data_IF_993641123446
#
_entry.id   IF_993641123446
#
_cell.length_a   1.000
_cell.length_b   1.000
_cell.length_c   1.000
_cell.angle_alpha   90.00
_cell.angle_beta   90.00
_cell.angle_gamma   90.00
#
_symmetry.space_group_name_H-M   'P 1'
#
loop_
_entity.id
_entity.type
_entity.pdbx_description
1 polymer ?
#
# COMPACT_ATOMS: atom_id res chain seq x y z
N UNK A 1 -26.03 -6.72 6.03
CA UNK A 1 -25.69 -6.06 5.26
C UNK A 1 -24.40 -7.02 4.36
N UNK A 2 -23.36 -7.65 5.03
CA UNK A 2 -22.63 -8.95 4.83
C UNK A 2 -23.38 -9.80 4.10
N UNK A 3 -24.56 -10.67 4.41
CA UNK A 3 -25.05 -11.56 4.57
C UNK A 3 -25.82 -11.08 2.94
N UNK A 4 -26.56 -10.10 3.11
CA UNK A 4 -27.08 -9.31 1.71
C UNK A 4 -25.87 -9.55 0.48
N UNK A 5 -25.00 -9.02 0.76
CA UNK A 5 -23.83 -8.75 0.10
C UNK A 5 -23.61 -9.94 -1.10
N UNK A 6 -23.26 -11.21 0.25
CA UNK A 6 -22.81 -12.14 -0.18
C UNK A 6 -23.75 -13.19 -1.52
N UNK A 7 -25.11 -13.11 -0.64
CA UNK A 7 -25.98 -14.01 -1.94
C UNK A 7 -26.27 -13.03 -3.63
N UNK A 8 -25.88 -11.55 -3.17
CA UNK A 8 -26.09 -11.02 -4.28
C UNK A 8 -24.37 -10.87 -5.61
N UNK A 9 -23.55 -10.79 -4.81
CA UNK A 9 -22.65 -11.74 -5.34
C UNK A 9 -22.46 -13.07 -5.72
N UNK A 10 -23.17 -13.80 -5.47
CA UNK A 10 -23.02 -15.22 -5.57
C UNK A 10 -24.24 -14.91 -6.85
N UNK A 11 -25.13 -14.77 -7.13
CA UNK A 11 -25.89 -14.59 -8.59
C UNK A 11 -24.87 -14.15 -9.47
N UNK A 12 -24.64 -12.86 -9.39
CA UNK A 12 -23.39 -12.47 -10.01
C UNK A 12 -22.48 -13.27 -10.73
N UNK A 13 -22.26 -13.46 -9.84
CA UNK A 13 -20.64 -15.01 -10.10
C UNK A 13 -21.98 -16.35 -10.88
N UNK A 14 -22.56 -16.62 -10.30
CA UNK A 14 -23.17 -17.66 -11.14
C UNK A 14 -23.53 -17.67 -12.61
N UNK A 15 -24.04 -16.23 -12.71
CA UNK A 15 -24.73 -15.78 -14.00
C UNK A 15 -23.45 -15.28 -14.36
N UNK A 16 -21.93 -14.63 -14.45
CA UNK A 16 -20.85 -14.68 -14.94
C UNK A 16 -20.25 -16.08 -15.26
N UNK A 17 -20.58 -16.73 -14.88
CA UNK A 17 -20.12 -18.12 -14.81
C UNK A 17 -21.07 -19.09 -16.30
N UNK A 18 -22.25 -18.88 -15.81
CA UNK A 18 -22.97 -19.62 -17.31
C UNK A 18 -22.85 -18.53 -18.63
N UNK A 19 -22.29 -17.68 -18.53
CA UNK A 19 -22.14 -16.36 -19.77
C UNK A 19 -20.56 -17.13 -20.14
N UNK A 20 -20.20 -17.43 -19.38
CA UNK A 20 -18.39 -18.50 -19.81
C UNK A 20 -18.77 -19.48 -20.24
N UNK A 21 -19.62 -20.50 -19.58
CA UNK A 21 -19.94 -21.36 -20.20
C UNK A 21 -20.61 -21.21 -21.84
N UNK A 22 -21.44 -20.48 -21.68
CA UNK A 22 -22.35 -20.44 -23.02
C UNK A 22 -21.04 -19.78 -24.17
N UNK A 23 -20.30 -19.11 -23.91
CA UNK A 23 -19.27 -18.24 -24.79
C UNK A 23 -18.23 -19.56 -25.36
N UNK A 24 -17.62 -20.49 -24.30
CA UNK A 24 -16.65 -21.56 -24.39
C UNK A 24 -17.34 -22.73 -25.36
N UNK A 25 -19.09 -22.89 -24.90
CA UNK A 25 -19.47 -24.05 -25.66
C UNK A 25 -19.46 -25.57 -24.58
N UNK A 26 -19.11 -25.16 -23.86
CA UNK A 26 -18.68 -26.21 -22.51
C UNK A 26 -18.44 -25.68 -20.92
N UNK A 27 -18.50 -26.36 -19.94
CA UNK A 27 -18.20 -26.27 -18.86
C UNK A 27 -16.46 -26.22 -18.27
N UNK A 28 -16.11 -24.86 -18.19
CA UNK A 28 -14.81 -23.93 -18.08
C UNK A 28 -14.44 -23.95 -16.73
N UNK A 29 -13.81 -24.53 -16.07
CA UNK A 29 -13.23 -23.72 -14.47
C UNK A 29 -12.38 -22.71 -14.99
N UNK A 30 -13.04 -21.26 -14.09
CA UNK A 30 -11.90 -20.25 -14.61
C UNK A 30 -10.80 -19.77 -13.90
N UNK A 31 -10.43 -21.18 -13.73
CA UNK A 31 -9.01 -21.62 -12.50
C UNK A 31 -8.21 -22.20 -12.96
N UNK A 32 -8.48 -23.59 -13.86
CA UNK A 32 -7.87 -24.24 -14.67
C UNK A 32 -7.48 -23.63 -15.79
N UNK A 33 -5.82 -23.55 -15.65
CA UNK A 33 -5.30 -23.13 -16.50
C UNK A 33 -5.49 -23.96 -18.12
N UNK A 34 -6.07 -25.48 -17.73
CA UNK A 34 -5.83 -26.41 -19.00
C UNK A 34 -6.86 -26.06 -19.62
N UNK A 35 -7.79 -26.15 -18.94
CA UNK A 35 -9.43 -25.97 -19.47
C UNK A 35 -9.94 -24.59 -20.10
N UNK A 36 -9.17 -23.40 -19.61
CA UNK A 36 -8.92 -22.14 -20.31
C UNK A 36 -8.46 -22.36 -21.31
N UNK A 37 -7.24 -23.18 -21.46
CA UNK A 37 -6.26 -23.04 -22.82
C UNK A 37 -7.71 -23.95 -24.00
N UNK A 38 -8.29 -24.55 -23.00
CA UNK A 38 -8.73 -25.21 -24.47
C UNK A 38 -10.08 -23.98 -25.00
N UNK A 39 -10.72 -23.63 -23.99
CA UNK A 39 -11.59 -22.45 -24.58
C UNK A 39 -10.62 -21.18 -25.37
N UNK A 40 -9.84 -21.05 -24.72
CA UNK A 40 -9.01 -20.11 -25.71
C UNK A 40 -8.95 -20.66 -27.02
N UNK A 41 -8.45 -21.52 -27.55
CA UNK A 41 -8.09 -22.33 -28.58
C UNK A 41 -9.45 -22.75 -29.63
N UNK A 42 -10.29 -22.91 -28.86
CA UNK A 42 -11.99 -22.88 -29.99
C UNK A 42 -12.11 -21.28 -30.08
N UNK A 43 -11.93 -20.82 -29.18
CA UNK A 43 -12.39 -19.33 -29.65
C UNK A 43 -11.20 -18.37 -30.58
N UNK A 44 -10.18 -19.46 -30.92
CA UNK A 44 -9.13 -18.61 -31.82
C UNK A 44 -8.64 -17.21 -31.00
N UNK A 45 -8.57 -17.70 -29.43
CA UNK A 45 -7.45 -16.19 -28.83
C UNK A 45 -6.57 -16.76 -28.56
N UNK A 46 -5.30 -16.38 -28.83
CA UNK A 46 -3.94 -15.71 -28.24
C UNK A 46 -4.15 -16.24 -26.86
N UNK A 47 -2.95 -16.46 -26.06
CA UNK A 47 -2.82 -16.50 -24.68
C UNK A 47 -1.31 -16.67 -24.59
N UNK A 48 -0.74 -16.26 -22.96
CA UNK A 48 0.72 -16.33 -23.01
C UNK A 48 1.29 -18.11 -22.48
N UNK A 49 2.32 -18.34 -22.63
CA UNK A 49 2.50 -19.85 -21.80
C UNK A 49 4.23 -19.01 -21.18
N UNK A 50 4.43 -20.05 -19.98
CA UNK A 50 5.21 -19.73 -18.73
C UNK A 50 6.60 -20.70 -19.72
N UNK A 51 7.49 -20.08 -19.65
CA UNK A 51 8.79 -20.53 -19.91
C UNK A 51 8.89 -21.79 -19.76
N UNK A 52 8.26 -22.55 -18.78
CA UNK A 52 8.02 -24.42 -18.88
C UNK A 52 6.45 -24.92 -20.37
N UNK A 53 6.84 -23.84 -21.04
CA UNK A 53 5.52 -24.32 -22.03
C UNK A 53 3.68 -24.19 -21.37
N UNK A 54 3.36 -24.17 -20.47
CA UNK A 54 2.57 -24.41 -19.51
C UNK A 54 1.62 -23.24 -19.62
N UNK A 55 0.16 -23.42 -20.24
CA UNK A 55 -0.81 -22.08 -20.57
C UNK A 55 -0.61 -20.78 -19.18
N UNK A 56 -0.78 -19.70 -19.26
CA UNK A 56 -0.79 -19.00 -18.31
C UNK A 56 -1.47 -17.36 -18.59
N UNK A 57 -2.23 -17.52 -17.51
CA UNK A 57 -3.57 -17.34 -17.48
C UNK A 57 -3.96 -15.99 -16.44
N UNK A 58 -2.39 -14.98 -16.29
CA UNK A 58 -2.61 -13.99 -14.85
C UNK A 58 -3.40 -12.97 -14.97
N UNK A 59 -3.35 -12.36 -13.77
CA UNK A 59 -4.75 -11.68 -13.85
C UNK A 59 -4.38 -10.17 -14.56
N UNK A 60 -3.08 -9.62 -14.80
CA UNK A 60 -2.47 -8.61 -15.60
C UNK A 60 -2.71 -8.86 -16.82
N UNK A 61 -2.51 -10.10 -17.68
CA UNK A 61 -2.81 -10.62 -18.44
C UNK A 61 -4.33 -10.60 -18.82
N UNK A 62 -5.05 -11.06 -17.93
CA UNK A 62 -6.79 -11.33 -18.07
C UNK A 62 -7.04 -9.62 -18.34
N UNK A 63 -7.16 -8.74 -17.45
CA UNK A 63 -7.41 -7.51 -17.25
C UNK A 63 -7.20 -6.79 -18.21
N UNK A 64 -5.53 -6.88 -19.18
CA UNK A 64 -5.32 -5.54 -20.33
C UNK A 64 -5.67 -6.59 -21.46
N UNK A 65 -6.17 -7.82 -21.54
CA UNK A 65 -7.00 -8.44 -23.11
C UNK A 65 -7.84 -7.30 -23.20
N UNK A 66 -8.30 -7.49 -24.78
CA UNK A 66 -9.09 -6.58 -25.34
C UNK A 66 -10.46 -7.77 -25.90
N UNK A 67 -10.11 -9.07 -25.72
CA UNK A 67 -11.11 -9.90 -26.06
C UNK A 67 -12.25 -9.76 -24.96
N UNK A 68 -13.76 -9.79 -25.00
CA UNK A 68 -14.24 -10.23 -23.97
C UNK A 68 -14.51 -11.02 -23.10
N UNK A 69 -14.22 -12.42 -23.38
CA UNK A 69 -14.03 -13.39 -22.84
C UNK A 69 -13.24 -13.72 -22.09
N UNK A 70 -12.05 -13.18 -21.90
CA UNK A 70 -10.95 -13.25 -20.87
C UNK A 70 -10.87 -12.16 -20.18
N UNK A 71 -11.74 -10.81 -20.25
CA UNK A 71 -12.41 -9.86 -19.15
C UNK A 71 -13.84 -10.66 -18.19
N UNK A 72 -14.27 -11.44 -19.05
CA UNK A 72 -15.23 -12.29 -17.82
C UNK A 72 -14.68 -12.72 -17.29
N UNK A 73 -13.76 -13.73 -17.45
CA UNK A 73 -12.84 -14.40 -16.67
C UNK A 73 -12.38 -13.81 -15.62
N UNK A 74 -11.48 -12.60 -16.16
CA UNK A 74 -11.02 -11.78 -14.78
C UNK A 74 -11.98 -11.28 -14.34
N UNK A 75 -13.26 -10.47 -14.10
CA UNK A 75 -14.74 -10.15 -13.78
C UNK A 75 -15.16 -11.26 -13.24
N UNK A 76 -14.90 -12.90 -12.95
CA UNK A 76 -15.64 -13.67 -12.33
C UNK A 76 -14.43 -13.97 -11.58
N UNK A 77 -12.88 -14.49 -11.48
CA UNK A 77 -11.56 -14.23 -10.54
C UNK A 77 -12.30 -13.15 -9.54
N UNK A 78 -12.26 -12.07 -9.99
CA UNK A 78 -12.40 -10.54 -8.68
C UNK A 78 -13.44 -11.09 -8.27
N UNK A 79 -15.14 -11.04 -8.75
CA UNK A 79 -16.14 -11.78 -7.97
C UNK A 79 -15.84 -12.42 -6.64
N UNK A 80 -15.56 -13.50 -7.39
CA UNK A 80 -15.40 -14.78 -6.79
C UNK A 80 -14.33 -14.80 -5.15
N UNK A 81 -13.25 -13.77 -5.84
CA UNK A 81 -12.45 -13.73 -4.46
C UNK A 81 -12.76 -12.75 -3.67
N UNK A 82 -13.74 -11.29 -4.19
CA UNK A 82 -14.36 -10.52 -3.00
C UNK A 82 -15.13 -11.07 -2.37
N UNK A 83 -16.18 -12.23 -2.85
CA UNK A 83 -17.10 -12.91 -1.64
C UNK A 83 -16.92 -14.21 -0.64
N UNK A 84 -15.57 -15.18 -1.50
CA UNK A 84 -15.08 -15.92 -0.48
C UNK A 84 -14.28 -15.49 0.43
N UNK A 85 -13.14 -14.36 0.01
CA UNK A 85 -12.30 -14.01 1.22
C UNK A 85 -12.48 -13.01 1.93
N UNK A 86 -13.41 -12.18 1.38
CA UNK A 86 -13.61 -11.16 2.33
C UNK A 86 -15.03 -11.11 2.77
N UNK A 87 -15.75 -11.38 1.79
CA UNK A 87 -17.63 -11.03 2.46
C UNK A 87 -17.83 -12.28 3.31
N UNK A 88 -17.80 -13.56 2.69
CA UNK A 88 -18.04 -14.77 3.50
C UNK A 88 -17.01 -15.33 4.49
N UNK A 89 -15.47 -15.00 4.30
CA UNK A 89 -14.55 -16.22 4.80
C UNK A 89 -14.05 -14.81 6.13
N UNK A 90 -14.02 -13.31 5.80
CA UNK A 90 -13.55 -12.49 6.82
C UNK A 90 -15.18 -12.03 7.49
N UNK A 91 -15.76 -11.56 6.79
CA UNK A 91 -17.18 -10.63 7.31
C UNK A 91 -18.30 -11.63 8.30
N UNK A 92 -18.35 -12.64 7.74
CA UNK A 92 -19.04 -14.00 7.84
C UNK A 92 -18.77 -15.23 9.06
N UNK A 93 -17.97 -15.18 8.58
CA UNK A 93 -16.65 -16.61 9.34
C UNK A 93 -16.00 -15.99 10.37
N UNK A 94 -15.32 -15.23 10.43
CA UNK A 94 -15.22 -14.66 11.47
C UNK A 94 -15.18 -13.47 12.12
N UNK A 95 -16.29 -13.69 12.03
CA UNK A 95 -17.06 -12.40 13.04
C UNK A 95 -17.27 -12.92 14.01
N UNK A 96 -17.50 -12.86 15.28
CA UNK A 96 -17.89 -12.79 16.43
C UNK A 96 -18.55 -11.90 17.32
N UNK A 97 -19.87 -11.95 17.19
CA UNK A 97 -20.40 -11.32 18.26
C UNK A 97 -20.51 -10.28 17.92
N UNK A 98 -20.98 -9.74 16.10
CA UNK A 98 -20.61 -8.93 14.96
C UNK A 98 -19.03 -8.05 15.63
N UNK A 99 -18.09 -8.57 16.05
CA UNK A 99 -16.93 -8.32 15.78
C UNK A 99 -16.28 -9.21 15.23
N UNK A 100 -14.66 -8.46 14.40
CA UNK A 100 -13.88 -9.12 13.78
C UNK A 100 -12.20 -9.24 14.43
N UNK A 101 -12.29 -9.56 15.19
CA UNK A 101 -10.56 -9.85 16.12
C UNK A 101 -9.17 -10.48 15.24
N UNK A 102 -7.96 -9.66 14.70
CA UNK A 102 -7.25 -9.85 14.11
C UNK A 102 -5.96 -10.19 14.86
N UNK A 103 -4.96 -10.64 15.20
CA UNK A 103 -4.03 -10.76 15.72
C UNK A 103 -2.81 -9.65 14.86
N UNK A 104 -2.53 -8.54 15.63
CA UNK A 104 -1.41 -7.92 15.02
C UNK A 104 -0.20 -8.38 15.52
N UNK A 105 0.81 -8.05 14.65
CA UNK A 105 2.36 -8.41 14.74
C UNK A 105 3.05 -7.58 15.10
N UNK A 106 3.62 -7.27 16.29
CA UNK A 106 4.52 -5.53 16.45
C UNK A 106 6.13 -6.27 16.24
N UNK A 107 6.24 -7.37 16.53
CA UNK A 107 7.36 -8.07 15.85
C UNK A 107 7.84 -9.17 15.19
N UNK A 108 9.19 -9.39 14.25
CA UNK A 108 8.87 -10.39 13.47
C UNK A 108 9.46 -11.82 14.29
N UNK A 109 8.56 -12.43 14.61
CA UNK A 109 9.13 -14.55 15.00
C UNK A 109 9.02 -14.67 13.40
N UNK A 110 9.33 -15.90 13.50
CA UNK A 110 9.87 -17.42 12.71
C UNK A 110 9.08 -17.00 11.47
N UNK A 111 7.93 -17.40 11.15
CA UNK A 111 6.83 -17.00 10.49
C UNK A 111 5.90 -15.70 10.03
N UNK A 112 5.98 -15.21 10.97
CA UNK A 112 5.23 -13.35 11.75
C UNK A 112 5.85 -12.62 11.28
N UNK A 113 5.16 -11.26 11.33
CA UNK A 113 5.80 -10.23 11.21
C UNK A 113 6.29 -9.73 10.26
N UNK A 114 7.04 -8.77 10.30
CA UNK A 114 7.66 -7.55 9.01
C UNK A 114 9.11 -7.17 9.63
N UNK A 115 9.99 -7.66 8.89
CA UNK A 115 11.53 -7.08 8.72
C UNK A 115 11.24 -5.63 9.02
N UNK A 116 10.78 -4.65 8.72
CA UNK A 116 10.53 -3.08 8.80
C UNK A 116 10.36 -2.93 10.13
N UNK A 117 9.34 -3.56 11.16
CA UNK A 117 9.08 -3.27 12.26
C UNK A 117 7.47 -3.05 11.85
N UNK A 118 7.62 -2.59 10.81
CA UNK A 118 6.03 -2.55 10.72
C UNK A 118 5.13 -3.49 11.50
N UNK A 119 3.68 -3.35 11.90
CA UNK A 119 3.01 -4.45 11.67
C UNK A 119 2.41 -4.78 11.13
N UNK A 120 2.34 -6.45 10.87
CA UNK A 120 1.54 -7.39 10.29
C UNK A 120 0.19 -7.91 10.81
N UNK A 121 -0.63 -8.31 10.01
CA UNK A 121 -2.13 -8.76 10.87
C UNK A 121 -2.25 -10.46 9.94
N UNK A 122 -2.45 -10.98 10.73
CA UNK A 122 -3.29 -12.28 10.52
C UNK A 122 -4.37 -12.67 11.36
N UNK A 123 -5.12 -14.27 10.89
CA UNK A 123 -6.00 -14.15 11.44
C UNK A 123 -7.48 -13.39 11.93
N UNK A 124 -7.75 -13.02 10.97
CA UNK A 124 -7.90 -12.40 9.65
C UNK A 124 -7.08 -11.43 9.36
N UNK A 125 -6.26 -11.33 8.40
CA UNK A 125 -5.84 -10.04 7.88
C UNK A 125 -5.99 -8.91 7.53
N UNK A 126 -5.90 -7.93 8.25
CA UNK A 126 -6.98 -6.55 7.93
C UNK A 126 -6.75 -5.63 7.13
N UNK A 127 -4.87 -5.66 6.94
CA UNK A 127 -4.30 -4.93 6.19
C UNK A 127 -4.48 -5.36 4.99
N UNK A 128 -4.93 -6.15 4.32
CA UNK A 128 -5.34 -6.75 2.79
C UNK A 128 -6.68 -6.49 2.59
N UNK A 129 -7.77 -5.54 3.07
CA UNK A 129 -8.73 -5.37 2.74
C UNK A 129 -9.06 -4.27 1.78
N UNK A 130 -9.67 -4.52 0.34
CA UNK A 130 -9.44 -4.03 -1.07
C UNK A 130 -9.49 -2.29 -0.68
N UNK A 131 -8.94 -1.38 -0.81
CA UNK A 131 -8.86 0.21 -0.64
C UNK A 131 -8.57 0.82 -2.19
N UNK A 132 -8.35 -0.05 -3.13
CA UNK A 132 -7.44 0.70 -4.19
C UNK A 132 -8.93 0.45 -5.46
N UNK A 133 -9.56 -0.81 -5.34
CA UNK A 133 -10.49 -0.83 -6.27
C UNK A 133 -11.67 0.08 -5.53
N UNK A 134 -12.47 0.54 -7.06
CA UNK A 134 -13.04 1.96 -7.07
C UNK A 134 -14.43 1.47 -6.80
N UNK A 135 -14.65 -0.24 -7.01
CA UNK A 135 -16.29 -0.61 -6.85
C UNK A 135 -16.13 -1.41 -5.41
N UNK A 136 -15.21 -2.55 -5.48
CA UNK A 136 -15.10 -3.38 -4.07
C UNK A 136 -14.35 -2.58 -2.67
N UNK A 137 -13.80 -1.54 -3.47
CA UNK A 137 -12.98 -1.14 -2.14
C UNK A 137 -13.54 -0.37 -0.89
N UNK A 138 -14.87 0.44 -1.35
CA UNK A 138 -15.90 1.27 -0.31
C UNK A 138 -16.97 -0.18 0.00
N UNK A 139 -17.17 -0.96 -0.80
CA UNK A 139 -18.18 -2.07 -0.51
C UNK A 139 -17.66 -2.75 0.38
N UNK A 140 -16.90 -3.63 -0.06
CA UNK A 140 -15.98 -4.30 1.53
C UNK A 140 -15.92 -3.64 2.94
N UNK A 141 -15.40 -2.36 2.95
CA UNK A 141 -15.09 -1.52 3.95
C UNK A 141 -16.46 -0.72 4.77
N UNK A 142 -17.63 -1.05 3.83
CA UNK A 142 -18.47 -0.48 4.49
C UNK A 142 -19.44 -1.54 5.54
N UNK A 143 -18.56 -2.76 5.40
CA UNK A 143 -19.06 -3.64 6.41
C UNK A 143 -18.72 -3.44 7.60
N UNK A 144 -17.82 -2.80 7.55
CA UNK A 144 -16.96 -2.17 9.21
C UNK A 144 -17.27 -0.97 9.82
N UNK A 145 -18.11 -0.98 10.56
CA UNK A 145 -18.93 -0.12 11.23
C UNK A 145 -18.27 0.60 12.39
N UNK A 146 -18.27 2.38 13.16
CA UNK A 146 -17.64 2.13 14.26
C UNK A 146 -18.97 1.88 15.38
N UNK A 147 -18.28 2.14 16.58
CA UNK A 147 -18.96 1.98 17.87
C UNK A 147 -20.36 2.48 17.67
N UNK A 148 -21.65 1.83 18.40
CA UNK A 148 -22.65 2.07 18.67
C UNK A 148 -22.96 3.99 18.75
N UNK A 149 -23.56 4.78 17.95
CA UNK A 149 -23.73 6.24 18.27
C UNK A 149 -22.75 6.84 17.66
N UNK A 150 -21.44 6.30 17.36
CA UNK A 150 -20.42 6.75 16.67
C UNK A 150 -20.28 7.16 15.13
N UNK A 151 -19.10 7.33 14.51
CA UNK A 151 -18.70 7.64 13.50
C UNK A 151 -17.17 7.06 13.56
N UNK A 152 -17.20 6.65 11.89
CA UNK A 152 -15.56 6.21 11.80
C UNK A 152 -14.87 7.67 11.45
N UNK A 153 -13.11 7.09 11.66
CA UNK A 153 -12.47 8.22 11.63
C UNK A 153 -11.28 7.41 10.87
N UNK A 154 -11.11 7.82 10.02
CA UNK A 154 -9.63 7.16 9.73
C UNK A 154 -8.65 8.20 9.08
N UNK A 155 -7.19 7.83 9.78
CA UNK A 155 -6.42 9.05 10.58
C UNK A 155 -5.02 8.75 9.63
N UNK A 156 -4.22 9.25 8.72
CA UNK A 156 -2.93 9.02 7.84
C UNK A 156 -2.63 9.51 7.85
N UNK A 157 -1.37 9.50 7.68
CA UNK A 157 -0.04 10.42 8.01
C UNK A 157 0.67 10.42 6.37
N UNK A 158 -0.23 11.87 5.96
CA UNK A 158 0.42 12.50 4.74
C UNK A 158 2.02 12.60 4.51
N UNK A 159 2.47 12.02 3.46
CA UNK A 159 3.57 11.72 3.09
C UNK A 159 4.55 11.59 3.83
N UNK A 160 4.43 10.53 4.49
CA UNK A 160 5.22 10.26 5.95
C UNK A 160 6.93 9.55 5.69
N UNK A 161 6.71 8.92 4.33
CA UNK A 161 8.04 8.10 4.07
C UNK A 161 8.81 9.23 3.85
N UNK A 162 8.80 10.47 2.86
CA UNK A 162 9.15 11.75 2.10
C UNK A 162 9.73 12.75 3.05
N UNK A 163 8.75 12.43 3.90
CA UNK A 163 9.25 13.27 5.42
C UNK A 163 10.16 12.87 6.40
N UNK A 164 10.53 11.83 6.52
CA UNK A 164 11.49 10.64 7.19
C UNK A 164 12.61 10.88 6.53
N UNK A 165 12.72 11.06 5.42
CA UNK A 165 14.14 10.85 4.28
C UNK A 165 14.32 12.48 4.42
N UNK A 166 13.52 13.53 4.61
CA UNK A 166 13.48 14.84 4.25
C UNK A 166 14.58 15.26 5.48
N UNK A 167 13.86 14.35 7.03
CA UNK A 167 14.37 15.13 8.27
C UNK A 167 16.01 14.48 8.35
N UNK A 168 16.03 13.25 7.89
CA UNK A 168 17.46 12.56 7.72
C UNK A 168 18.54 13.16 6.90
N UNK A 169 17.90 13.56 5.67
CA UNK A 169 18.66 14.09 4.63
C UNK A 169 19.31 15.90 5.12
N UNK A 170 18.45 16.84 6.31
CA UNK A 170 18.57 17.76 6.93
C UNK A 170 20.07 17.42 7.57
N UNK A 171 19.04 16.69 8.86
CA UNK A 171 20.48 16.44 10.03
C UNK A 171 21.89 15.94 9.84
N UNK A 172 21.81 15.43 8.49
CA UNK A 172 22.91 14.94 7.67
C UNK A 172 23.54 16.23 7.00
N UNK A 173 22.87 17.28 6.69
CA UNK A 173 23.68 18.22 6.06
C UNK A 173 23.79 18.23 4.39
N UNK A 174 22.77 17.11 3.88
CA UNK A 174 23.25 16.63 2.35
C UNK A 174 22.34 18.03 1.51
N UNK A 175 23.71 17.96 0.25
CA UNK A 175 23.44 19.19 -0.43
C UNK A 175 21.32 19.19 -1.13
N UNK A 176 21.27 20.36 -1.12
CA UNK A 176 19.67 20.47 -0.97
C UNK A 176 18.45 19.93 -0.10
N UNK A 177 19.05 19.40 0.71
CA UNK A 177 18.25 19.30 1.79
C UNK A 177 17.45 20.19 2.92
N UNK A 178 18.06 21.69 2.89
CA UNK A 178 17.51 22.52 3.55
C UNK A 178 16.63 23.40 2.57
N UNK A 179 16.67 23.21 1.68
CA UNK A 179 15.70 24.26 0.47
C UNK A 179 14.46 22.96 0.60
N UNK A 180 14.82 21.94 0.37
CA UNK A 180 13.70 20.84 0.18
C UNK A 180 13.01 21.03 1.82
N UNK A 181 13.04 21.13 3.16
CA UNK A 181 12.87 21.08 4.30
C UNK A 181 12.42 22.60 4.15
N UNK A 182 12.88 23.79 3.80
CA UNK A 182 12.31 25.12 3.82
C UNK A 182 11.03 25.11 3.19
N UNK A 183 10.81 24.23 1.89
CA UNK A 183 9.85 24.09 1.25
C UNK A 183 8.30 24.04 1.97
N UNK A 184 8.62 22.88 2.92
CA UNK A 184 7.61 22.37 3.41
C UNK A 184 7.40 23.19 4.74
N UNK A 185 8.40 23.93 5.60
CA UNK A 185 8.32 24.94 6.71
C UNK A 185 7.03 26.14 5.89
N UNK A 186 7.63 26.73 4.74
CA UNK A 186 6.74 27.72 3.79
C UNK A 186 4.93 27.00 3.71
N UNK A 187 5.01 25.98 3.01
CA UNK A 187 3.58 25.02 2.52
C UNK A 187 3.79 23.83 3.64
N UNK A 188 3.28 23.65 4.57
CA UNK A 188 3.25 21.98 4.97
C UNK A 188 1.74 21.71 4.10
N UNK A 189 1.47 21.53 2.92
CA UNK A 189 0.60 21.04 1.95
C UNK A 189 1.66 20.72 0.92
N UNK A 190 2.70 21.31 0.41
CA UNK A 190 3.67 20.60 -0.85
C UNK A 190 3.97 19.56 -0.92
N UNK A 191 3.43 19.15 -2.36
CA UNK A 191 3.08 17.77 -2.65
C UNK A 191 4.60 17.46 -3.56
N UNK A 192 5.35 16.96 -3.02
CA UNK A 192 7.06 16.54 -3.38
C UNK A 192 6.46 16.01 -4.81
N UNK A 193 5.58 14.79 -4.93
CA UNK A 193 5.34 14.24 -5.97
C UNK A 193 4.72 14.81 -7.11
N UNK A 194 4.44 16.15 -6.95
CA UNK A 194 3.85 16.68 -8.25
C UNK A 194 5.00 17.72 -8.15
N UNK A 195 5.62 18.19 -7.56
CA UNK A 195 7.15 18.95 -7.80
C UNK A 195 8.33 18.13 -9.03
N UNK A 196 7.89 16.46 -9.01
CA UNK A 196 8.54 15.77 -9.48
C UNK A 196 8.13 15.72 -10.60
N UNK A 197 6.63 15.71 -10.87
CA UNK A 197 5.59 15.26 -11.82
C UNK A 197 6.07 16.60 -12.82
N UNK A 198 6.16 17.50 -12.20
CA UNK A 198 6.23 18.80 -13.12
C UNK A 198 7.68 19.11 -13.76
N UNK A 199 8.63 18.79 -13.14
CA UNK A 199 10.12 18.45 -13.55
C UNK A 199 10.17 17.73 -15.04
N UNK A 200 9.69 16.15 -14.85
CA UNK A 200 9.76 15.02 -15.26
C UNK A 200 8.78 15.23 -16.62
N UNK A 201 7.79 16.31 -16.34
CA UNK A 201 6.81 15.76 -17.42
C UNK A 201 5.69 14.88 -17.63
N UNK A 202 5.57 13.89 -16.37
CA UNK A 202 4.52 13.14 -16.05
C UNK A 202 3.65 13.71 -15.52
N UNK A 203 2.83 12.52 -15.25
CA UNK A 203 1.32 12.34 -14.30
C UNK A 203 1.65 12.33 -12.77
N UNK A 204 1.20 12.87 -12.16
CA UNK A 204 1.65 12.98 -10.42
C UNK A 204 1.71 11.63 -10.16
N UNK A 205 0.55 11.24 -10.49
CA UNK A 205 0.73 9.40 -10.27
C UNK A 205 1.81 8.53 -10.16
N UNK A 206 2.37 8.98 -11.70
CA UNK A 206 3.40 8.02 -11.92
C UNK A 206 4.65 8.86 -11.15
N UNK A 207 5.09 9.62 -11.10
CA UNK A 207 5.61 10.55 -10.09
C UNK A 207 5.64 10.02 -8.85
N UNK A 208 4.45 9.64 -8.05
CA UNK A 208 4.15 9.10 -6.96
C UNK A 208 5.38 7.83 -6.59
N UNK A 209 4.85 6.91 -7.60
CA UNK A 209 5.37 5.51 -8.00
C UNK A 209 7.03 5.54 -8.20
N UNK A 210 7.48 6.85 -9.03
CA UNK A 210 9.05 6.88 -9.43
C UNK A 210 10.01 7.22 -8.03
N UNK A 211 9.20 8.35 -7.43
CA UNK A 211 9.59 9.34 -5.72
C UNK A 211 9.86 7.94 -5.29
N UNK A 212 9.07 7.11 -4.86
CA UNK A 212 8.66 5.72 -3.79
C UNK A 212 9.71 4.95 -4.32
N UNK A 213 9.98 4.37 -5.96
CA UNK A 213 11.11 4.22 -6.15
C UNK A 213 12.36 3.71 -6.05
N UNK A 214 12.54 5.21 -6.46
CA UNK A 214 13.93 6.41 -6.04
C UNK A 214 14.60 5.64 -4.62
N UNK A 215 13.07 6.26 -3.56
CA UNK A 215 13.64 5.92 -2.46
C UNK A 215 14.19 4.52 -1.68
N UNK A 216 13.66 4.12 -2.54
CA UNK A 216 14.00 2.27 -2.53
C UNK A 216 15.10 1.79 -3.44
N UNK A 217 15.97 2.49 -3.88
CA UNK A 217 16.60 2.36 -4.68
C UNK A 217 16.84 1.91 -6.22
N UNK A 218 15.66 2.05 -6.90
CA UNK A 218 15.13 1.82 -7.98
C UNK A 218 16.62 2.21 -9.08
N UNK A 219 16.47 1.64 -9.95
CA UNK A 219 17.55 2.10 -11.34
C UNK A 219 17.09 1.90 -12.26
N UNK A 220 17.75 2.91 -13.50
CA UNK A 220 17.41 2.86 -14.15
C UNK A 220 16.46 2.07 -15.49
N UNK A 221 17.18 0.99 -15.10
CA UNK A 221 15.71 -0.38 -16.07
C UNK A 221 15.00 -0.80 -15.40
N UNK A 222 14.81 -0.42 -14.03
CA UNK A 222 13.35 -0.90 -13.43
C UNK A 222 12.37 0.59 -13.65
N UNK A 223 13.12 2.01 -13.52
CA UNK A 223 12.34 3.02 -14.14
C UNK A 223 11.71 3.13 -15.49
N UNK A 224 12.79 2.26 -16.95
CA UNK A 224 12.14 2.16 -17.65
C UNK A 224 10.82 1.13 -17.82
N UNK A 225 11.07 0.43 -16.93
CA UNK A 225 9.76 -1.01 -17.40
C UNK A 225 8.85 -0.66 -16.56
N UNK A 226 8.64 0.20 -15.58
CA UNK A 226 7.79 1.28 -15.01
C UNK A 226 6.91 2.69 -15.93
N UNK A 227 7.76 2.84 -16.49
CA UNK A 227 7.30 4.07 -17.44
C UNK A 227 6.82 3.62 -18.66
N UNK A 228 7.13 1.87 -18.73
CA UNK A 228 6.73 1.68 -20.38
C UNK A 228 8.01 2.89 -21.13
N UNK A 229 9.24 3.09 -21.06
CA UNK A 229 9.74 3.68 -21.85
C UNK A 229 11.46 2.82 -22.25
N UNK A 230 12.08 3.23 -23.41
CA UNK A 230 13.06 2.90 -23.27
C UNK A 230 14.22 3.07 -22.66
N UNK A 231 15.21 2.12 -22.07
CA UNK A 231 16.25 2.29 -20.72
C UNK A 231 17.17 3.54 -21.65
N UNK A 232 17.13 3.90 -22.93
CA UNK A 232 18.05 5.31 -23.48
C UNK A 232 17.02 6.31 -22.81
N UNK A 233 15.59 6.13 -22.57
CA UNK A 233 15.10 8.01 -22.22
C UNK A 233 14.90 7.59 -20.77
N UNK A 234 14.80 6.32 -20.16
CA UNK A 234 15.25 6.31 -18.59
C UNK A 234 15.79 6.92 -18.09
N UNK A 235 17.75 6.67 -18.81
CA UNK A 235 18.66 7.16 -17.69
C UNK A 235 18.62 8.50 -17.69
N UNK A 236 18.52 9.65 -18.80
CA UNK A 236 18.62 11.16 -18.44
C UNK A 236 17.55 11.26 -17.74
N UNK A 237 16.37 11.07 -17.63
CA UNK A 237 15.27 11.11 -16.21
C UNK A 237 16.02 10.55 -15.05
N UNK A 238 16.07 9.82 -14.78
CA UNK A 238 17.29 8.97 -13.93
C UNK A 238 18.23 10.17 -13.78
N UNK A 239 19.30 10.36 -13.95
CA UNK A 239 20.17 11.77 -13.54
C UNK A 239 19.59 12.93 -13.33
N UNK A 240 18.40 13.38 -14.03
CA UNK A 240 17.67 14.47 -13.89
C UNK A 240 17.01 14.53 -12.34
N UNK A 241 16.54 13.40 -12.55
CA UNK A 241 15.91 13.44 -10.87
C UNK A 241 17.33 13.51 -9.97
N UNK A 242 18.18 12.58 -9.96
CA UNK A 242 18.98 12.69 -8.85
C UNK A 242 19.82 14.30 -9.15
N UNK A 243 19.92 15.08 -10.07
CA UNK A 243 20.48 16.38 -10.19
C UNK A 243 19.47 17.18 -9.45
N UNK A 244 18.08 17.36 -9.35
CA UNK A 244 17.79 17.96 -8.51
C UNK A 244 16.92 17.53 -6.94
N UNK A 245 17.39 16.09 -7.02
CA UNK A 245 16.92 15.63 -5.31
C UNK A 245 18.59 14.54 -4.75
N UNK A 246 19.33 15.52 -4.93
CA UNK A 246 20.48 14.73 -5.00
C UNK A 246 20.75 13.90 -3.11
N UNK A 247 20.31 14.65 -2.12
CA UNK A 247 20.45 14.40 -1.00
C UNK A 247 19.62 12.89 -1.00
N UNK A 248 18.94 11.95 -1.75
CA UNK A 248 18.35 10.85 -1.91
C UNK A 248 19.24 9.74 -2.32
N UNK A 249 20.23 10.21 -3.15
CA UNK A 249 21.00 9.39 -3.46
C UNK A 249 22.09 9.36 -2.18
N UNK A 250 22.62 10.48 -1.90
CA UNK A 250 24.06 11.08 -1.22
C UNK A 250 23.01 10.00 0.23
N UNK A 251 22.12 9.94 1.09
CA UNK A 251 21.67 9.17 2.34
C UNK A 251 21.71 7.84 1.59
N UNK A 252 21.25 7.44 0.76
CA UNK A 252 21.06 5.91 0.19
C UNK A 252 22.90 5.61 0.38
N UNK A 253 23.93 6.12 0.02
CA UNK A 253 25.22 5.36 0.16
C UNK A 253 25.40 6.00 1.35
N UNK A 254 25.17 7.05 2.56
CA UNK A 254 25.59 6.69 3.79
C UNK A 254 25.33 5.96 4.38
N UNK A 255 23.85 4.95 4.35
CA UNK A 255 23.02 4.05 5.10
C UNK A 255 23.66 2.37 4.43
N UNK A 256 24.40 2.53 2.90
CA UNK A 256 25.11 1.48 2.56
C UNK A 256 26.54 1.54 3.57
N UNK A 257 27.10 2.42 3.25
CA UNK A 257 28.66 1.97 4.41
C UNK A 257 28.20 2.39 5.62
N UNK A 258 27.19 2.24 6.24
CA UNK A 258 26.81 2.45 7.68
C UNK A 258 26.56 0.77 7.87
N UNK A 259 25.89 -0.17 7.33
CA UNK A 259 25.56 -1.42 6.97
C UNK A 259 27.01 -1.92 6.34
N UNK A 260 27.93 -1.36 5.46
CA UNK A 260 29.32 -2.52 5.14
C UNK A 260 30.14 -2.43 6.24
N UNK A 261 29.96 -1.08 7.57
CA UNK A 261 31.13 -0.83 8.66
C UNK A 261 30.69 -1.96 9.57
N UNK A 262 29.10 -1.45 10.14
CA UNK A 262 28.50 -1.66 11.10
C UNK A 262 27.74 -2.63 11.27
N UNK A 263 27.66 -3.09 10.21
CA UNK A 263 25.83 -4.35 9.83
C UNK A 263 24.71 -4.00 10.13
N UNK A 264 24.66 -2.93 10.35
CA UNK A 264 22.79 -2.24 11.08
C UNK A 264 23.16 -0.77 10.70
N UNK A 265 21.46 -0.27 10.39
CA UNK A 265 21.35 1.17 10.56
C UNK A 265 20.60 1.19 11.77
N UNK A 266 20.83 2.45 12.56
CA UNK A 266 19.54 2.86 13.63
C UNK A 266 18.72 3.94 12.83
N UNK A 267 16.93 3.02 13.13
CA UNK A 267 15.97 3.92 12.99
C UNK A 267 15.71 5.49 14.21
N UNK A 268 14.30 6.18 13.61
CA UNK A 268 14.16 7.42 14.26
C UNK A 268 14.09 7.47 15.68
N UNK A 269 13.53 6.32 16.42
CA UNK A 269 13.38 6.16 17.90
C UNK A 269 14.82 4.63 18.71
N UNK A 270 15.60 4.95 17.76
CA UNK A 270 16.95 4.33 18.27
C UNK A 270 16.56 2.47 17.36
N UNK A 271 16.05 1.73 16.91
CA UNK A 271 15.95 0.80 17.11
C UNK A 271 17.04 0.34 15.57
N UNK A 272 17.81 -1.02 15.68
CA UNK A 272 18.54 -1.32 15.18
C UNK A 272 17.72 -2.24 14.19
N UNK A 273 18.27 -1.92 12.79
CA UNK A 273 18.07 -3.15 11.75
C UNK A 273 19.14 -3.63 10.90
N UNK A 274 19.43 -4.53 11.50
CA UNK A 274 20.76 -5.74 10.86
C UNK A 274 19.78 -5.86 9.42
N UNK A 275 21.20 -5.66 8.71
CA UNK A 275 21.01 -6.03 7.14
C UNK A 275 22.92 -6.92 6.47
N UNK A 276 22.43 -8.23 6.00
CA UNK A 276 23.75 -9.08 5.29
C UNK A 276 23.88 -7.93 4.17
N UNK A 277 25.87 -7.91 3.67
CA UNK A 277 26.20 -6.86 3.13
C UNK A 277 25.91 -6.89 1.66
N UNK A 278 25.41 -8.30 1.07
CA UNK A 278 24.80 -8.26 0.05
C UNK A 278 23.28 -7.69 -0.48
N UNK A 279 22.91 -7.51 0.79
CA UNK A 279 21.89 -6.73 0.71
C UNK A 279 21.55 -5.07 0.89
N UNK A 280 23.00 -4.45 1.01
CA UNK A 280 23.18 -3.34 1.75
C UNK A 280 22.49 -2.15 0.80
N UNK A 281 22.00 -2.32 -0.45
CA UNK A 281 21.66 -1.36 -1.21
C UNK A 281 19.78 -1.47 -0.55
N UNK A 282 19.42 -1.99 0.28
CA UNK A 282 18.42 -2.07 0.87
C UNK A 282 18.22 -0.88 1.86
N UNK A 283 19.37 -0.34 2.45
CA UNK A 283 19.64 0.22 3.71
C UNK A 283 19.09 1.56 3.75
N UNK A 284 18.47 2.14 2.85
CA UNK A 284 17.65 3.22 2.49
C UNK A 284 16.44 2.96 3.19
N UNK A 285 15.50 2.37 2.46
CA UNK A 285 14.30 1.78 2.31
C UNK A 285 14.13 0.92 3.81
N UNK A 286 15.40 0.04 4.57
CA UNK A 286 14.98 -0.07 5.73
C UNK A 286 14.85 0.79 7.30
N UNK A 287 15.43 2.16 6.58
CA UNK A 287 15.78 3.73 7.82
C UNK A 287 14.65 3.68 7.28
N UNK A 288 13.99 4.48 6.14
CA UNK A 288 12.81 4.81 5.77
C UNK A 288 11.33 4.23 6.42
N UNK A 289 11.24 2.86 6.12
CA UNK A 289 10.37 2.24 7.01
C UNK A 289 10.47 1.61 8.27
N UNK A 290 11.16 1.72 8.65
CA UNK A 290 11.81 1.18 10.17
C UNK A 290 11.48 2.66 10.88
N UNK A 291 11.48 4.09 10.91
CA UNK A 291 11.49 5.04 11.57
C UNK A 291 9.97 5.39 11.00
N UNK A 292 9.31 5.09 9.75
CA UNK A 292 8.07 5.27 9.80
C UNK A 292 7.15 4.34 10.40
N UNK A 293 7.91 3.05 10.99
CA UNK A 293 6.82 2.29 11.82
C UNK A 293 7.54 2.75 12.73
N UNK A 294 8.17 3.03 13.74
CA UNK A 294 8.66 3.60 15.05
C UNK A 294 7.70 4.91 15.20
N UNK A 295 7.59 5.86 14.21
CA UNK A 295 6.60 6.81 14.58
C UNK A 295 4.75 6.06 14.60
N UNK A 296 4.48 5.57 13.57
CA UNK A 296 2.80 4.91 13.99
C UNK A 296 2.99 4.08 15.79
N UNK A 297 3.89 2.95 15.85
CA UNK A 297 3.87 2.94 17.24
C UNK A 297 4.31 4.10 18.17
N UNK A 298 4.55 4.79 18.28
CA UNK A 298 5.06 5.80 19.16
C UNK A 298 3.65 6.59 19.48
N UNK A 299 2.63 6.93 18.29
CA UNK A 299 1.52 7.40 17.70
C UNK A 299 0.34 6.44 18.89
N UNK A 300 0.32 5.50 18.60
CA UNK A 300 -0.33 4.01 19.42
C UNK A 300 -0.38 4.14 20.70
N UNK A 301 1.31 4.55 21.15
CA UNK A 301 1.62 4.85 22.73
C UNK A 301 1.29 5.78 23.08
N UNK A 302 1.10 6.69 22.56
CA UNK A 302 1.09 7.95 23.03
C UNK A 302 -0.80 8.33 23.30
N UNK A 303 -1.30 8.22 22.36
CA UNK A 303 -3.38 7.62 22.26
C UNK A 303 -3.33 6.88 23.60
N UNK A 304 -2.74 5.52 23.35
CA UNK A 304 -3.42 4.42 24.31
C UNK A 304 -2.88 5.65 26.08
N UNK A 305 -2.07 6.24 26.09
CA UNK A 305 -1.50 6.95 27.37
C UNK A 305 -2.82 8.04 27.79
N UNK A 306 -3.62 8.30 26.73
CA UNK A 306 -4.63 9.35 26.87
C UNK A 306 -6.23 8.70 26.65
N UNK A 307 -6.11 7.31 27.21
CA UNK A 307 -7.14 6.15 26.85
C UNK A 307 -7.48 5.84 25.67
N UNK A 308 -6.91 6.56 24.72
CA UNK A 308 -7.45 5.75 22.99
C UNK A 308 -6.81 4.77 22.10
N UNK A 309 -7.58 3.72 21.76
CA UNK A 309 -7.05 2.67 20.93
C UNK A 309 -7.78 2.37 19.72
N UNK A 310 -6.79 2.38 18.79
CA UNK A 310 -7.53 2.14 17.65
C UNK A 310 -8.28 1.03 17.28
N UNK A 311 -8.96 0.76 16.16
CA UNK A 311 -9.76 -0.65 15.49
C UNK A 311 -8.32 -1.02 14.53
N UNK A 312 -7.66 -0.60 14.01
CA UNK A 312 -7.34 -1.26 13.07
C UNK A 312 -6.22 -0.13 12.83
N UNK A 313 -4.93 -0.79 12.08
CA UNK A 313 -4.01 -0.09 11.84
C UNK A 313 -3.67 -0.79 10.35
N UNK A 314 -3.17 0.28 9.40
CA UNK A 314 -3.14 -0.25 8.18
C UNK A 314 -1.99 0.70 7.08
N UNK A 315 -0.86 0.30 7.66
CA UNK A 315 0.34 0.77 7.25
C UNK A 315 0.65 2.30 7.63
N UNK A 316 0.26 3.66 7.72
CA UNK A 316 0.13 5.20 8.37
C UNK A 316 -0.92 5.25 8.11
N UNK A 317 -1.95 4.37 8.55
CA UNK A 317 -3.24 4.16 8.79
C UNK A 317 -3.83 4.33 10.21
N UNK A 318 -4.37 4.57 10.75
CA UNK A 318 -5.28 4.53 12.04
C UNK A 318 -6.11 4.84 12.35
N UNK A 319 -7.78 4.11 12.55
CA UNK A 319 -8.71 3.72 12.78
C UNK A 319 -9.26 3.91 13.64
N UNK A 320 -10.62 4.78 14.06
CA UNK A 320 -10.80 4.95 15.46
C UNK A 320 -12.58 4.95 15.05
N UNK A 321 -13.20 4.84 16.16
CA UNK A 321 -14.36 4.90 16.45
C UNK A 321 -15.00 6.97 17.35
N UNK A 322 -15.57 7.33 16.60
CA UNK A 322 -15.29 8.66 17.48
C UNK A 322 -16.88 9.68 17.20
N UNK A 323 -17.19 10.13 18.71
CA UNK A 323 -18.80 10.75 18.75
C UNK A 323 -18.22 12.09 17.71
N UNK A 324 -17.28 12.90 17.95
CA UNK A 324 -17.06 14.31 17.65
C UNK A 324 -16.00 14.49 16.62
N UNK A 325 -16.23 15.36 15.36
CA UNK A 325 -14.76 15.33 14.67
C UNK A 325 -13.58 16.24 15.76
N UNK A 326 -14.49 17.34 16.65
CA UNK A 326 -13.24 17.46 17.83
C UNK A 326 -12.25 16.28 18.72
N UNK A 327 -13.15 15.19 18.95
CA UNK A 327 -12.29 13.56 19.60
C UNK A 327 -11.20 13.68 18.28
N UNK A 328 -11.64 13.44 16.69
CA UNK A 328 -10.61 13.39 16.08
C UNK A 328 -9.54 14.10 15.77
N UNK A 329 -9.87 15.74 16.23
CA UNK A 329 -8.71 16.57 15.95
C UNK A 329 -7.97 16.40 17.09
N UNK A 330 -8.16 15.82 18.53
CA UNK A 330 -7.50 15.69 19.50
C UNK A 330 -5.98 14.48 18.96
N UNK A 331 -7.14 13.14 18.47
CA UNK A 331 -6.14 12.09 18.07
C UNK A 331 -4.94 12.96 16.36
N UNK A 332 -5.69 14.11 15.78
CA UNK A 332 -4.73 14.34 14.58
C UNK A 332 -3.38 14.96 15.49
N UNK A 333 -3.79 15.42 16.88
CA UNK A 333 -2.63 16.34 16.87
C UNK A 333 -1.77 15.76 17.90
N UNK A 334 -2.48 14.42 18.50
CA UNK A 334 -1.21 13.58 19.00
C UNK A 334 -0.01 12.96 18.06
N UNK A 335 -1.19 12.62 16.79
CA UNK A 335 -0.27 11.76 15.87
C UNK A 335 1.19 12.80 15.34
N UNK A 336 0.60 13.85 15.35
CA UNK A 336 1.20 14.75 14.41
C UNK A 336 2.56 15.35 15.46
N UNK A 337 2.64 15.44 16.93
CA UNK A 337 2.95 16.09 17.82
C UNK A 337 4.32 14.33 18.34
N UNK A 338 3.83 13.46 18.06
CA UNK A 338 4.15 12.00 18.90
C UNK A 338 5.95 11.89 18.77
N UNK A 339 6.22 12.50 17.15
CA UNK A 339 8.04 12.24 17.10
C UNK A 339 8.59 13.58 16.40
N UNK A 340 9.50 14.45 17.18
CA UNK A 340 9.32 15.56 16.60
C UNK A 340 10.30 15.44 15.30
N UNK A 341 9.93 15.74 14.10
CA UNK A 341 10.91 15.56 13.10
C UNK A 341 10.89 17.28 12.87
N UNK A 342 12.24 17.91 11.52
CA UNK A 342 12.82 19.14 11.65
C UNK A 342 11.98 19.78 10.32
N UNK A 343 10.78 19.05 10.09
CA UNK A 343 9.31 19.47 9.27
C UNK A 343 8.04 19.15 10.05
N UNK A 344 7.09 19.91 9.64
CA UNK A 344 5.97 19.28 10.30
C UNK A 344 5.17 17.71 9.85
N UNK A 345 5.02 16.92 10.54
CA UNK A 345 4.16 16.00 10.25
C UNK A 345 2.83 16.50 9.93
N UNK A 346 2.01 15.99 9.07
CA UNK A 346 0.77 15.82 8.72
C UNK A 346 0.03 14.71 9.12
N UNK A 347 -1.43 14.59 9.16
CA UNK A 347 -2.46 13.65 9.36
C UNK A 347 -3.55 14.44 8.50
N UNK A 348 -4.33 13.31 7.36
CA UNK A 348 -5.34 13.71 7.01
C UNK A 348 -6.60 13.17 7.79
N UNK A 349 -7.83 13.41 8.07
CA UNK A 349 -8.66 12.74 8.93
C UNK A 349 -9.74 12.71 7.88
N UNK A 350 -10.03 11.77 7.44
CA UNK A 350 -11.72 11.29 7.13
C UNK A 350 -12.60 10.61 8.00
N UNK A 351 -13.93 11.33 7.99
CA UNK A 351 -14.60 11.06 8.94
C UNK A 351 -16.15 10.14 7.67
N UNK A 352 -16.81 9.30 8.40
CA UNK A 352 -17.76 8.85 7.49
C UNK A 352 -18.88 7.53 8.64
N UNK A 353 -19.93 7.72 8.60
CA UNK A 353 -20.71 6.49 8.71
C UNK A 353 -20.06 5.18 9.24
N UNK A 354 -19.21 4.42 8.32
CA UNK A 354 -18.64 3.58 8.05
C UNK A 354 -17.28 3.62 7.93
N UNK A 355 -16.24 2.54 7.40
CA UNK A 355 -14.91 2.64 6.92
C UNK A 355 -15.34 2.70 5.04
N UNK A 356 -16.21 2.32 4.50
CA UNK A 356 -16.38 2.60 3.00
C UNK A 356 -16.83 3.93 2.72
N UNK A 357 -17.50 4.52 3.21
CA UNK A 357 -17.65 5.96 3.59
C UNK A 357 -17.49 7.39 3.87
N UNK A 358 -16.15 7.37 4.52
CA UNK A 358 -15.13 8.21 4.85
C UNK A 358 -14.82 8.88 4.01
N UNK A 359 -15.10 10.71 3.81
CA UNK A 359 -14.72 11.68 3.08
C UNK A 359 -13.80 12.86 3.86
#
# INVERSE_FOLDING_TARGET
>A
KAQRLAIETSKEEDQTLSDIYQEAEFKVSPWSALELAEAFNRLKIWYPKTEKGNPSFTSYWLNNHTHPFAKKIAHYRKINKMRRDFIEGLCLKMSHKGRIYAQFHSLRKDSDGTRSGRFSSSTPNLQQIPARDEHWGPLIRSLFLPEEGMKWACLDYSQQEPKVLMHYAYLRKLKGSQDAVQMYLDDPDTDFHQMVADMAKIKRKQAKTINLGMFYGMGPYKLSQTLDMSLDDAKPLFEQYHQRVPFVRQLAHECTMAINHKGHIRTLLGRHRHLPRDFNYKALNALIQGSSADMIKKAMIDLHDIGVVPHVTVHDELDFSVHTEKEAAVYKEVMESCVPLVLPLKVDVEIGPNWGEIK
#
